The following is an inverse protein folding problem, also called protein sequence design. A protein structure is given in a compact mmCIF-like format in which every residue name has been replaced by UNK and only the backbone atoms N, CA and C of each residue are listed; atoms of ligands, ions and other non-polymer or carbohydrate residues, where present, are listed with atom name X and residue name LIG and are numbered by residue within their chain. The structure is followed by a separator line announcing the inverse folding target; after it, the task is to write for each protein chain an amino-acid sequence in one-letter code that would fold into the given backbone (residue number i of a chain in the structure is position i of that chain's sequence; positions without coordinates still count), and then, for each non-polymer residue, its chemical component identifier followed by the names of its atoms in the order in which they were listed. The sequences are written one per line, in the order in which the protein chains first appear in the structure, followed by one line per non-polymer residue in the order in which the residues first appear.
data_IF_176202156891
#
_entry.id   IF_176202156891
#
_cell.length_a   1.000
_cell.length_b   1.000
_cell.length_c   1.000
_cell.angle_alpha   90.00
_cell.angle_beta   90.00
_cell.angle_gamma   90.00
#
_symmetry.space_group_name_H-M   'P 1'
#
loop_
_entity.id
_entity.type
_entity.pdbx_description
1 polymer ?
#
# COMPACT_ATOMS: atom_id res chain seq x y z
N UNK A 1 21.72 -7.19 -31.03
CA UNK A 1 21.52 -7.09 -29.67
C UNK A 1 21.97 -5.68 -29.12
N UNK A 2 21.21 -4.94 -29.29
CA UNK A 2 20.95 -3.90 -28.31
C UNK A 2 20.07 -4.27 -26.93
N UNK A 3 20.93 -4.20 -25.56
CA UNK A 3 20.49 -4.48 -24.35
C UNK A 3 19.56 -3.43 -24.07
N UNK A 4 18.15 -3.50 -23.80
CA UNK A 4 17.12 -2.53 -23.52
C UNK A 4 17.12 -2.81 -22.25
N UNK A 5 17.76 -1.45 -21.39
CA UNK A 5 17.94 -1.70 -19.93
C UNK A 5 16.46 -1.53 -19.79
N UNK A 6 16.03 -2.43 -19.01
CA UNK A 6 14.49 -2.25 -18.48
C UNK A 6 14.37 -1.83 -17.13
N UNK A 7 14.21 -0.36 -17.24
CA UNK A 7 13.51 0.12 -15.71
C UNK A 7 12.70 -0.61 -15.75
N UNK A 8 12.94 -1.37 -14.40
CA UNK A 8 12.03 -2.11 -13.81
C UNK A 8 11.16 -0.77 -13.01
N UNK A 9 9.98 -0.26 -13.42
CA UNK A 9 9.24 0.18 -12.64
C UNK A 9 8.09 -0.65 -11.99
N UNK A 10 8.63 -0.84 -10.82
CA UNK A 10 7.37 -1.25 -10.20
C UNK A 10 7.00 -0.32 -9.63
N UNK A 11 5.68 0.09 -10.28
CA UNK A 11 4.47 1.04 -9.62
C UNK A 11 3.83 0.01 -9.09
N UNK A 12 4.00 0.20 -7.53
CA UNK A 12 2.58 -0.29 -6.67
C UNK A 12 1.56 1.08 -6.55
N UNK A 13 0.44 -0.14 -6.43
CA UNK A 13 -0.69 0.80 -6.22
C UNK A 13 -0.75 1.85 -4.68
N UNK A 14 -0.57 2.52 -5.20
CA UNK A 14 0.37 3.77 -4.04
C UNK A 14 1.22 3.99 -3.40
N UNK A 15 1.94 3.58 -3.61
CA UNK A 15 3.49 3.81 -3.24
C UNK A 15 4.68 4.33 -4.08
N UNK A 16 4.72 5.33 -4.32
CA UNK A 16 5.77 5.70 -5.33
C UNK A 16 7.12 6.11 -4.02
N UNK A 17 8.08 5.04 -4.81
CA UNK A 17 9.40 5.11 -4.00
C UNK A 17 10.57 6.09 -4.87
N UNK A 18 10.71 7.39 -4.62
CA UNK A 18 11.79 7.90 -4.69
C UNK A 18 13.05 7.87 -3.81
N UNK A 19 13.62 7.31 -5.01
CA UNK A 19 15.23 7.06 -4.30
C UNK A 19 15.81 8.20 -3.61
N UNK A 20 16.49 7.69 -2.38
CA UNK A 20 17.81 8.57 -1.84
C UNK A 20 18.73 7.80 -1.03
N UNK A 21 19.99 8.22 -1.29
CA UNK A 21 21.47 7.10 -1.06
C UNK A 21 22.17 6.92 0.30
N UNK A 22 21.85 6.14 0.94
CA UNK A 22 23.07 6.11 1.89
C UNK A 22 23.05 6.55 3.10
N UNK A 23 22.60 6.14 4.27
CA UNK A 23 23.05 5.93 5.55
C UNK A 23 23.21 4.89 6.24
N UNK A 24 24.49 4.09 7.20
CA UNK A 24 24.51 2.83 7.78
C UNK A 24 24.02 2.68 8.51
N UNK A 25 23.29 1.20 8.25
CA UNK A 25 22.33 0.60 9.15
C UNK A 25 22.54 0.30 10.48
N UNK A 26 22.25 0.78 11.76
CA UNK A 26 22.42 0.32 12.68
C UNK A 26 21.86 -1.00 13.43
N UNK A 27 22.45 -1.93 13.80
CA UNK A 27 21.74 -3.28 14.39
C UNK A 27 20.57 -3.42 15.13
N UNK A 28 19.71 -4.00 14.82
CA UNK A 28 18.51 -4.49 15.01
C UNK A 28 18.13 -4.77 17.04
N UNK A 29 19.28 -4.82 17.46
CA UNK A 29 19.33 -5.32 19.12
C UNK A 29 19.51 -3.96 19.63
N UNK A 30 19.95 -2.46 18.86
CA UNK A 30 20.04 -1.74 19.46
C UNK A 30 18.52 -0.94 20.11
N UNK A 31 17.81 -1.28 19.40
CA UNK A 31 16.10 -0.69 19.12
C UNK A 31 15.74 -1.15 19.72
N UNK A 32 15.75 -2.64 20.50
CA UNK A 32 15.32 -3.19 21.43
C UNK A 32 15.71 -2.47 23.07
N UNK A 33 16.39 -2.38 22.99
CA UNK A 33 17.50 -2.13 24.29
C UNK A 33 17.61 -0.65 25.08
N UNK A 34 16.66 0.19 23.98
CA UNK A 34 16.25 1.56 24.48
C UNK A 34 14.86 1.76 25.03
N UNK A 35 14.01 1.40 24.92
CA UNK A 35 12.81 1.33 25.39
C UNK A 35 12.95 1.31 26.64
N UNK A 36 12.20 2.28 27.41
CA UNK A 36 12.07 2.32 28.91
C UNK A 36 11.16 0.71 29.79
N UNK A 37 11.79 0.53 30.45
CA UNK A 37 11.57 -0.73 31.38
C UNK A 37 9.72 -0.32 31.44
N UNK A 38 9.12 -1.15 31.24
CA UNK A 38 7.22 -1.23 31.47
C UNK A 38 7.42 -1.85 32.82
N UNK A 39 6.58 -0.96 33.87
CA UNK A 39 6.02 -0.85 35.07
C UNK A 39 4.95 -1.60 34.89
N UNK A 40 4.55 -2.72 34.75
CA UNK A 40 3.03 -3.44 34.84
C UNK A 40 2.24 -2.67 36.16
N UNK A 41 1.15 -2.39 35.28
CA UNK A 41 0.04 -1.11 36.29
C UNK A 41 -1.20 -2.72 36.53
N UNK A 42 -0.97 -3.69 38.07
CA UNK A 42 -1.79 -3.83 38.07
C UNK A 42 -3.76 -3.11 37.92
N UNK A 43 -4.43 -3.79 37.32
CA UNK A 43 -5.62 -3.03 37.64
C UNK A 43 -6.22 -4.00 38.93
N UNK A 44 -6.48 -2.60 39.57
CA UNK A 44 -7.14 -2.62 40.96
C UNK A 44 -8.07 -3.35 41.23
N UNK A 45 -7.99 -4.55 41.89
CA UNK A 45 -9.20 -5.18 42.12
C UNK A 45 -10.69 -4.92 42.92
N UNK A 46 -11.57 -4.57 42.16
CA UNK A 46 -12.64 -3.83 43.25
C UNK A 46 -14.02 -4.62 43.56
N UNK A 47 -13.62 -5.73 43.57
CA UNK A 47 -14.78 -6.60 44.45
C UNK A 47 -14.11 -6.52 45.65
N UNK A 48 -12.70 -6.60 46.40
CA UNK A 48 -12.31 -6.92 47.73
C UNK A 48 -12.50 -5.95 48.39
N UNK A 49 -12.86 -4.83 48.66
CA UNK A 49 -12.43 -3.53 49.10
C UNK A 49 -14.19 -3.20 49.65
N UNK A 50 -15.16 -4.02 49.41
CA UNK A 50 -16.62 -3.48 49.95
C UNK A 50 -17.50 -3.80 51.55
N UNK A 51 -16.51 -4.64 52.05
CA UNK A 51 -17.05 -5.13 53.54
C UNK A 51 -16.52 -4.37 54.74
N UNK A 52 -15.62 -2.75 54.68
CA UNK A 52 -15.42 -3.04 56.17
C UNK A 52 -15.57 -1.14 56.00
N UNK A 53 -16.73 -0.46 55.74
CA UNK A 53 -16.80 0.61 56.57
C UNK A 53 -18.56 0.92 56.45
N UNK A 54 -18.86 1.66 58.13
CA UNK A 54 -20.25 2.26 58.31
C UNK A 54 -20.38 2.82 57.61
N UNK A 55 -21.76 3.06 57.67
CA UNK A 55 -22.88 3.72 56.12
C UNK A 55 -22.84 5.11 56.31
N UNK A 56 -22.26 6.30 56.87
CA UNK A 56 -22.15 7.09 56.88
C UNK A 56 -20.92 7.78 56.09
N UNK A 57 -19.67 7.32 55.82
CA UNK A 57 -18.34 7.12 55.46
C UNK A 57 -18.75 6.46 53.93
N UNK A 58 -19.22 5.39 53.84
CA UNK A 58 -19.90 4.96 52.97
C UNK A 58 -20.29 5.54 51.80
N UNK A 59 -21.32 6.47 51.97
CA UNK A 59 -22.03 7.31 51.30
C UNK A 59 -20.81 8.00 50.62
N UNK A 60 -20.20 8.83 51.35
CA UNK A 60 -19.18 9.72 50.71
C UNK A 60 -18.12 9.16 49.82
N UNK A 61 -17.64 7.76 50.24
CA UNK A 61 -16.94 7.21 49.34
C UNK A 61 -17.17 6.92 47.99
N UNK A 62 -18.29 6.10 48.22
CA UNK A 62 -19.61 5.79 46.86
C UNK A 62 -19.71 6.84 46.16
N UNK A 63 -20.20 8.49 46.53
CA UNK A 63 -20.16 9.44 46.15
C UNK A 63 -19.16 9.56 45.17
N UNK A 64 -17.81 9.65 46.10
CA UNK A 64 -16.74 10.23 44.91
C UNK A 64 -16.64 9.45 43.96
N UNK A 65 -16.73 7.78 44.23
CA UNK A 65 -16.71 6.58 43.35
C UNK A 65 -17.30 7.08 41.73
N UNK A 66 -18.85 7.50 42.29
CA UNK A 66 -19.99 7.78 41.51
C UNK A 66 -19.28 9.03 40.45
N UNK A 67 -19.15 9.90 41.25
CA UNK A 67 -18.13 11.41 40.43
C UNK A 67 -17.23 10.97 39.56
N UNK A 68 -16.36 10.15 40.26
CA UNK A 68 -15.24 9.59 39.22
C UNK A 68 -15.44 8.92 37.74
N UNK A 69 -16.06 8.18 38.08
CA UNK A 69 -17.19 7.55 37.26
C UNK A 69 -17.99 7.89 35.88
N UNK A 70 -18.93 8.97 36.42
CA UNK A 70 -19.48 10.25 35.94
C UNK A 70 -18.10 11.14 34.99
N UNK A 71 -17.28 11.17 35.46
CA UNK A 71 -16.77 12.49 35.15
C UNK A 71 -15.16 11.46 33.99
N UNK A 72 -15.17 10.20 34.28
CA UNK A 72 -14.63 9.36 33.44
C UNK A 72 -15.80 8.93 32.44
N UNK A 73 -16.62 8.54 32.18
CA UNK A 73 -17.93 8.49 30.53
C UNK A 73 -18.03 9.63 30.48
N UNK A 74 -18.12 10.73 31.00
CA UNK A 74 -17.76 12.30 30.74
C UNK A 74 -17.05 12.38 29.44
N UNK A 75 -15.48 12.45 29.81
CA UNK A 75 -14.32 11.96 28.78
C UNK A 75 -14.32 11.30 28.02
N UNK A 76 -14.94 9.95 28.41
CA UNK A 76 -14.88 8.85 27.18
C UNK A 76 -15.90 9.15 25.96
N UNK A 77 -17.43 10.44 26.35
CA UNK A 77 -17.47 10.55 25.18
C UNK A 77 -17.51 11.46 24.25
N UNK A 78 -16.57 12.07 24.89
CA UNK A 78 -15.90 13.69 24.64
C UNK A 78 -14.73 12.66 23.49
N UNK A 79 -14.10 12.26 23.91
CA UNK A 79 -12.79 11.51 23.00
C UNK A 79 -13.52 10.94 21.70
N UNK A 80 -14.64 10.31 22.20
CA UNK A 80 -15.33 9.66 21.06
C UNK A 80 -15.84 10.61 19.84
N UNK A 81 -16.23 11.94 20.31
CA UNK A 81 -16.76 12.59 19.56
C UNK A 81 -15.81 13.45 18.71
N UNK A 82 -14.71 13.58 19.43
CA UNK A 82 -13.70 14.39 18.60
C UNK A 82 -12.87 13.49 17.51
N UNK A 83 -12.89 12.04 17.68
CA UNK A 83 -12.88 10.99 16.91
C UNK A 83 -13.74 10.57 15.46
N UNK A 84 -14.67 10.82 15.80
CA UNK A 84 -15.87 11.07 15.03
C UNK A 84 -16.09 12.31 14.38
N UNK A 85 -15.36 13.28 14.91
CA UNK A 85 -15.07 14.26 13.78
C UNK A 85 -13.91 14.73 13.32
N UNK A 86 -13.02 13.87 13.83
CA UNK A 86 -11.77 13.80 12.80
C UNK A 86 -12.11 13.18 11.66
N UNK A 87 -12.71 12.12 11.78
CA UNK A 87 -12.66 11.27 10.82
C UNK A 87 -13.56 11.91 9.72
N UNK A 88 -15.12 12.38 10.32
CA UNK A 88 -15.55 13.28 8.68
C UNK A 88 -14.59 14.44 8.13
N UNK A 89 -13.68 14.75 8.81
CA UNK A 89 -12.99 15.94 8.23
C UNK A 89 -11.71 15.24 7.31
N UNK A 90 -11.70 13.92 7.74
CA UNK A 90 -10.24 13.37 7.39
C UNK A 90 -10.94 12.58 5.58
N UNK A 91 -12.27 12.23 5.86
CA UNK A 91 -13.16 11.99 4.21
C UNK A 91 -13.12 13.34 3.82
N UNK A 92 -13.38 14.37 4.13
CA UNK A 92 -13.23 15.47 3.45
C UNK A 92 -12.34 15.93 3.08
N UNK A 93 -11.14 15.37 3.38
CA UNK A 93 -10.11 15.69 2.72
C UNK A 93 -9.17 17.00 3.25
N UNK A 94 -9.48 17.58 4.84
CA UNK A 94 -8.74 18.05 5.40
C UNK A 94 -8.25 17.35 6.78
N UNK A 95 -6.89 17.63 6.25
CA UNK A 95 -5.98 16.46 7.12
C UNK A 95 -5.65 17.26 8.50
N UNK A 96 -5.34 18.86 7.99
CA UNK A 96 -4.56 19.49 9.70
C UNK A 96 -6.32 19.37 10.59
N UNK A 97 -7.55 19.73 10.14
CA UNK A 97 -8.50 19.30 11.49
C UNK A 97 -8.41 18.22 11.74
N UNK A 98 -8.15 16.95 11.08
CA UNK A 98 -8.39 16.14 11.42
C UNK A 98 -7.25 15.67 12.72
N UNK A 99 -6.14 16.31 12.26
CA UNK A 99 -4.92 15.99 12.98
C UNK A 99 -5.39 16.72 14.28
N UNK A 100 -5.79 17.78 14.68
CA UNK A 100 -5.87 18.31 15.71
C UNK A 100 -7.32 18.45 16.38
N UNK A 101 -7.91 17.05 15.92
CA UNK A 101 -9.35 16.70 16.28
C UNK A 101 -8.54 14.83 17.26
N UNK A 102 -7.75 14.41 16.44
CA UNK A 102 -7.10 13.36 17.45
C UNK A 102 -6.24 14.00 18.29
N UNK A 103 -5.70 14.86 17.78
CA UNK A 103 -4.70 15.27 18.78
C UNK A 103 -5.44 15.56 19.95
N UNK A 104 -6.37 16.12 19.98
CA UNK A 104 -7.51 16.65 21.25
C UNK A 104 -8.36 15.69 21.72
N UNK A 105 -8.21 14.67 20.75
CA UNK A 105 -8.69 13.25 21.87
C UNK A 105 -8.04 12.44 22.72
N UNK A 106 -6.38 12.47 22.15
CA UNK A 106 -5.54 12.27 22.70
C UNK A 106 -4.94 12.87 23.91
N UNK A 107 -5.07 14.59 23.60
CA UNK A 107 -5.25 15.24 25.45
C UNK A 107 -5.55 14.79 25.95
N UNK A 108 -7.15 14.62 25.52
CA UNK A 108 -8.48 14.01 26.76
C UNK A 108 -7.91 12.49 27.69
N UNK A 109 -7.63 11.84 26.28
CA UNK A 109 -6.86 10.03 26.99
C UNK A 109 -6.12 9.95 25.93
N UNK A 110 -4.53 9.85 27.00
CA UNK A 110 -3.28 9.35 26.23
C UNK A 110 -3.28 7.82 26.08
N UNK A 111 -3.89 6.86 26.12
CA UNK A 111 -4.38 5.59 26.40
C UNK A 111 -5.04 5.49 25.01
N UNK A 112 -5.76 6.19 24.39
CA UNK A 112 -6.51 5.73 23.19
C UNK A 112 -5.65 5.53 22.31
N UNK A 113 -5.29 4.27 22.05
CA UNK A 113 -5.05 3.65 20.65
C UNK A 113 -5.45 4.07 19.31
N UNK A 114 -7.11 4.05 19.25
CA UNK A 114 -7.78 4.42 17.91
C UNK A 114 -7.05 5.80 17.66
N UNK A 115 -6.94 6.74 18.37
CA UNK A 115 -6.62 8.06 18.12
C UNK A 115 -5.38 8.39 17.48
N UNK A 116 -4.36 7.78 18.11
CA UNK A 116 -3.27 7.63 17.97
C UNK A 116 -3.25 6.98 16.48
N UNK A 117 -3.44 5.74 16.15
CA UNK A 117 -3.47 5.37 15.17
C UNK A 117 -4.27 6.13 13.91
N UNK A 118 -5.10 6.10 13.71
CA UNK A 118 -6.13 7.60 13.23
C UNK A 118 -4.91 8.63 12.67
N UNK A 119 -4.58 9.39 13.61
CA UNK A 119 -3.74 10.64 13.85
C UNK A 119 -2.48 10.07 12.76
N UNK A 120 -1.48 8.92 12.89
CA UNK A 120 -0.86 8.37 12.15
C UNK A 120 -1.02 8.32 10.89
N UNK A 121 -2.21 8.10 10.11
CA UNK A 121 -2.79 7.70 9.22
C UNK A 121 -3.06 8.81 8.19
N UNK A 122 -3.43 10.06 9.34
CA UNK A 122 -3.55 11.31 8.76
C UNK A 122 -2.35 12.10 8.82
N UNK A 123 -1.27 11.93 9.21
CA UNK A 123 0.33 12.44 9.37
C UNK A 123 1.06 11.81 7.91
N UNK A 124 0.25 10.70 7.70
CA UNK A 124 1.59 9.49 6.44
C UNK A 124 0.98 10.57 5.49
N UNK A 125 -0.81 11.00 5.23
CA UNK A 125 -1.58 11.24 4.04
C UNK A 125 -0.58 12.57 3.40
N UNK A 126 -0.45 13.78 4.72
CA UNK A 126 0.48 14.50 4.01
C UNK A 126 1.73 14.51 4.23
N UNK A 127 2.59 13.34 4.50
CA UNK A 127 3.84 13.64 4.35
C UNK A 127 4.52 13.10 5.37
N UNK A 128 4.19 13.68 6.77
CA UNK A 128 4.56 14.05 7.96
C UNK A 128 5.23 12.36 8.58
N UNK A 129 6.50 11.42 7.41
CA UNK A 129 6.54 10.54 8.04
C UNK A 129 7.28 10.18 9.30
N UNK A 130 7.91 11.22 9.72
CA UNK A 130 8.44 11.19 11.31
C UNK A 130 7.22 11.11 12.18
N UNK A 131 6.12 11.94 12.59
CA UNK A 131 4.70 11.70 13.02
C UNK A 131 4.06 10.59 13.03
N UNK A 132 4.12 10.09 11.52
CA UNK A 132 3.45 8.96 11.24
C UNK A 132 4.03 7.67 12.36
N UNK A 133 5.31 7.49 12.08
CA UNK A 133 6.22 6.81 12.12
C UNK A 133 6.02 6.50 14.31
N UNK A 134 6.26 7.90 14.79
CA UNK A 134 5.82 8.19 16.22
C UNK A 134 4.10 7.69 17.04
N UNK A 135 3.24 7.89 16.23
CA UNK A 135 2.16 7.61 16.05
C UNK A 135 1.88 6.17 16.03
N UNK A 136 2.27 5.57 15.15
CA UNK A 136 2.12 3.81 15.29
C UNK A 136 3.19 3.86 16.41
N UNK A 137 4.14 4.09 16.75
CA UNK A 137 4.78 3.57 17.85
C UNK A 137 4.26 4.00 19.14
N UNK A 138 3.43 4.68 19.33
CA UNK A 138 2.55 5.02 20.13
C UNK A 138 1.42 3.73 20.13
N UNK A 139 1.06 3.86 19.18
CA UNK A 139 0.00 2.42 19.51
C UNK A 139 0.63 1.28 19.58
N UNK A 140 2.16 0.43 19.48
CA UNK A 140 2.61 -0.65 19.73
C UNK A 140 2.92 -0.51 21.36
N UNK A 141 3.25 1.18 22.13
CA UNK A 141 3.22 0.82 23.01
C UNK A 141 2.70 0.23 24.20
N UNK A 142 1.07 0.81 23.70
CA UNK A 142 -0.03 0.97 24.38
C UNK A 142 -0.83 -0.89 24.24
N UNK A 143 -0.32 -1.28 23.08
CA UNK A 143 -0.88 -2.84 22.49
C UNK A 143 -0.11 -3.64 21.86
N UNK A 144 1.21 -4.19 21.71
CA UNK A 144 2.04 -4.71 21.34
C UNK A 144 1.69 -5.84 20.34
N UNK A 145 0.37 -5.98 20.48
CA UNK A 145 -0.06 -7.37 19.09
C UNK A 145 -1.70 -6.36 18.54
N UNK A 146 -1.06 -5.24 18.45
CA UNK A 146 -1.41 -4.74 16.92
C UNK A 146 -0.84 -4.83 15.70
N UNK A 147 -1.64 -5.64 15.13
CA UNK A 147 -1.61 -6.21 13.54
C UNK A 147 -0.91 -5.12 12.73
N UNK A 148 -2.30 -4.47 12.40
CA UNK A 148 -2.49 -3.43 11.57
C UNK A 148 -1.53 -1.88 11.98
N UNK A 149 -0.73 -1.86 12.97
CA UNK A 149 0.24 -0.80 13.53
C UNK A 149 1.17 -1.07 12.98
N UNK A 150 2.17 -2.47 13.22
CA UNK A 150 2.58 -3.21 12.26
C UNK A 150 3.19 -2.76 11.29
N UNK A 151 2.14 -3.04 10.54
CA UNK A 151 1.29 -3.31 8.64
C UNK A 151 1.93 -1.83 8.15
N UNK A 152 1.38 -0.81 9.15
CA UNK A 152 1.18 0.70 8.75
C UNK A 152 2.55 1.21 8.90
N UNK A 153 3.33 0.91 10.49
CA UNK A 153 4.86 1.12 10.20
C UNK A 153 5.78 0.23 9.21
N UNK A 154 5.50 -0.89 9.41
CA UNK A 154 5.62 -1.58 7.86
C UNK A 154 6.05 -0.68 6.17
N UNK A 155 4.75 0.02 5.92
CA UNK A 155 5.04 0.70 5.38
C UNK A 155 5.37 2.22 5.09
N UNK A 156 5.28 2.90 6.39
CA UNK A 156 6.17 4.00 6.57
C UNK A 156 7.63 3.68 6.54
N UNK A 157 8.45 2.98 7.16
CA UNK A 157 9.75 2.78 6.54
C UNK A 157 10.08 2.32 5.46
N UNK A 158 9.45 1.35 4.97
CA UNK A 158 9.36 1.21 3.54
C UNK A 158 9.03 2.43 2.28
N UNK A 159 8.51 3.50 2.75
CA UNK A 159 8.36 4.71 1.93
C UNK A 159 9.51 5.70 2.26
N UNK A 160 10.41 5.00 3.59
CA UNK A 160 11.62 6.03 3.69
C UNK A 160 12.93 5.06 3.08
N UNK A 161 12.20 4.19 2.03
CA UNK A 161 13.89 2.83 2.16
C UNK A 161 14.59 2.47 3.07
N UNK A 162 13.60 1.93 4.38
CA UNK A 162 14.35 1.21 4.93
C UNK A 162 13.55 -0.36 4.75
N UNK A 163 14.18 -0.47 3.96
CA UNK A 163 13.29 -2.33 3.12
C UNK A 163 13.75 -3.16 4.50
N UNK A 164 14.15 -3.38 5.45
CA UNK A 164 14.47 -4.53 6.30
C UNK A 164 14.13 -4.55 7.65
N UNK A 165 13.85 -2.89 7.83
CA UNK A 165 12.83 -2.66 9.03
C UNK A 165 11.69 -2.62 8.65
N UNK A 166 10.77 -2.21 7.13
CA UNK A 166 9.74 -2.78 6.94
C UNK A 166 9.45 -4.41 6.89
N UNK A 167 10.20 -4.86 6.20
CA UNK A 167 10.10 -6.73 6.30
C UNK A 167 9.98 -6.86 7.97
N UNK A 168 10.45 -6.73 8.74
CA UNK A 168 10.85 -7.18 10.09
C UNK A 168 8.96 -6.57 10.30
N UNK A 169 8.64 -5.31 10.82
CA UNK A 169 7.33 -4.69 10.51
C UNK A 169 6.26 -5.56 10.10
N UNK A 170 6.00 -6.02 8.69
CA UNK A 170 5.60 -6.83 8.21
C UNK A 170 5.20 -8.78 8.66
N UNK A 171 6.72 -8.85 8.82
CA UNK A 171 6.86 -10.14 9.56
C UNK A 171 5.95 -10.01 11.31
N UNK A 172 6.10 -8.65 11.90
CA UNK A 172 5.50 -9.02 12.94
C UNK A 172 4.02 -8.87 12.90
N UNK A 173 3.43 -8.06 11.81
CA UNK A 173 1.99 -8.33 11.44
C UNK A 173 1.39 -9.06 11.20
N UNK A 174 2.21 -10.45 9.98
CA UNK A 174 2.05 -11.70 9.48
C UNK A 174 1.70 -12.69 10.93
N UNK A 175 2.80 -12.66 11.93
CA UNK A 175 2.75 -13.22 13.10
C UNK A 175 1.20 -13.26 14.07
N UNK A 176 0.88 -11.98 14.10
CA UNK A 176 0.04 -11.49 14.88
C UNK A 176 -1.26 -11.75 14.03
N UNK A 177 -1.48 -11.42 13.02
CA UNK A 177 -2.45 -12.10 12.19
C UNK A 177 -1.68 -12.75 11.08
N UNK A 178 -1.93 -14.13 11.39
CA UNK A 178 -1.71 -15.18 10.35
C UNK A 178 -2.42 -15.22 8.81
N UNK A 179 -3.53 -14.01 8.64
CA UNK A 179 -4.33 -14.09 7.79
C UNK A 179 -4.78 -12.81 7.33
N UNK A 180 -3.26 -11.77 7.23
CA UNK A 180 -3.25 -10.30 6.76
C UNK A 180 -2.81 -10.50 5.67
N UNK A 181 -3.52 -10.15 4.58
CA UNK A 181 -3.42 -10.31 3.11
C UNK A 181 -2.30 -9.56 2.56
N UNK A 182 -3.00 -8.51 3.34
CA UNK A 182 -2.10 -6.76 2.68
C UNK A 182 -0.40 -6.79 3.46
N UNK A 183 -0.60 -7.24 4.38
CA UNK A 183 0.92 -7.60 5.26
C UNK A 183 1.84 -8.59 4.14
N UNK A 184 1.30 -9.31 4.01
CA UNK A 184 1.94 -10.44 2.95
C UNK A 184 2.22 -9.89 1.38
N UNK A 185 1.14 -9.17 0.77
CA UNK A 185 1.41 -7.96 -0.21
C UNK A 185 2.92 -6.97 -0.34
N UNK A 186 2.12 -6.08 1.19
CA UNK A 186 3.99 -5.31 1.36
C UNK A 186 5.02 -5.99 1.69
N UNK A 187 5.01 -6.90 2.67
CA UNK A 187 6.38 -8.08 2.63
C UNK A 187 6.42 -8.34 1.65
N UNK A 188 5.86 -9.11 0.98
CA UNK A 188 6.50 -9.31 -1.06
C UNK A 188 7.02 -8.58 -1.77
N UNK A 189 6.59 -7.24 -1.96
CA UNK A 189 6.98 -5.89 -2.77
C UNK A 189 8.50 -5.48 -1.63
N UNK A 190 8.35 -5.76 -0.61
CA UNK A 190 9.52 -4.83 -0.40
C UNK A 190 10.72 -6.25 -0.14
N UNK A 191 10.67 -7.90 -0.32
CA UNK A 191 11.21 -8.71 -0.64
C UNK A 191 11.66 -8.23 -2.49
N UNK A 192 11.05 -8.11 -3.01
CA UNK A 192 11.22 -7.76 -4.46
C UNK A 192 12.24 -6.74 -4.77
N UNK A 193 11.97 -5.70 -4.08
CA UNK A 193 12.62 -4.60 -3.53
C UNK A 193 14.20 -4.75 -3.64
N UNK A 194 14.81 -6.07 -2.90
CA UNK A 194 15.74 -6.49 -2.39
C UNK A 194 15.63 -7.76 -3.66
N UNK A 195 15.95 -8.01 -4.34
CA UNK A 195 15.69 -9.13 -5.67
C UNK A 195 15.94 -10.39 -4.55
N UNK A 196 14.18 -10.32 -3.52
CA UNK A 196 14.44 -11.75 -3.37
C UNK A 196 13.33 -12.53 -3.62
N UNK A 197 13.47 -13.13 -5.22
CA UNK A 197 12.16 -13.30 -6.15
C UNK A 197 11.45 -14.70 -4.93
N UNK A 198 12.26 -15.22 -4.61
CA UNK A 198 11.55 -16.83 -3.84
C UNK A 198 10.08 -16.50 -3.00
N UNK A 199 11.19 -15.54 -2.11
CA UNK A 199 10.10 -14.78 -1.00
C UNK A 199 9.19 -14.09 -1.61
N UNK A 200 9.19 -13.58 -2.58
CA UNK A 200 8.39 -12.34 -3.28
C UNK A 200 6.81 -13.25 -3.65
N UNK A 201 7.23 -14.52 -4.50
CA UNK A 201 6.39 -15.32 -5.24
C UNK A 201 5.68 -16.22 -3.84
N UNK A 202 6.33 -16.43 -2.71
CA UNK A 202 6.06 -17.81 -1.65
C UNK A 202 4.91 -16.47 -0.62
N UNK A 203 5.01 -15.21 -0.48
CA UNK A 203 4.22 -14.65 -0.05
C UNK A 203 2.98 -14.18 -0.66
N UNK A 204 3.30 -14.05 -1.82
CA UNK A 204 2.24 -13.33 -2.95
C UNK A 204 1.23 -14.73 -3.00
N UNK A 205 1.94 -16.35 -2.75
CA UNK A 205 1.09 -17.41 -3.09
C UNK A 205 0.16 -17.65 -1.86
N UNK A 206 0.81 -16.68 -0.16
CA UNK A 206 -0.15 -16.86 0.58
C UNK A 206 -1.41 -15.87 0.78
N UNK A 207 -1.03 -14.50 0.06
CA UNK A 207 -1.91 -13.76 0.12
C UNK A 207 -3.44 -14.19 -0.96
N UNK A 208 -2.67 -14.68 -2.03
CA UNK A 208 -3.86 -15.59 -2.70
C UNK A 208 -4.64 -16.35 -2.62
N UNK A 209 -4.03 -17.14 -1.57
CA UNK A 209 -4.37 -18.90 -0.81
C UNK A 209 -5.40 -18.24 0.23
N UNK A 210 -5.39 -17.00 0.80
CA UNK A 210 -5.76 -16.39 1.94
C UNK A 210 -7.34 -15.30 1.42
N UNK A 211 -6.85 -15.12 0.30
CA UNK A 211 -8.07 -14.16 -0.25
C UNK A 211 -7.76 -14.37 -2.28
N UNK A 212 -8.54 -15.71 -2.83
CA UNK A 212 -8.45 -15.87 -4.08
C UNK A 212 -8.90 -14.64 -4.92
N UNK A 213 -9.78 -13.86 -4.67
CA UNK A 213 -10.49 -12.77 -5.33
C UNK A 213 -9.54 -11.27 -5.51
N UNK A 214 -8.52 -11.45 -4.36
CA UNK A 214 -7.45 -10.19 -4.37
C UNK A 214 -6.73 -9.64 -5.87
N UNK A 215 -7.22 -8.88 -6.64
CA UNK A 215 -6.38 -9.10 -7.90
C UNK A 215 -5.16 -8.14 -7.43
N UNK A 216 -4.77 -7.62 -6.76
CA UNK A 216 -3.57 -7.63 -6.40
C UNK A 216 -2.23 -8.40 -6.34
N UNK A 217 -2.59 -9.24 -5.65
CA UNK A 217 -1.66 -10.71 -5.59
C UNK A 217 -1.59 -10.86 -6.47
N UNK A 218 -2.03 -11.30 -7.19
CA UNK A 218 -2.33 -12.01 -8.47
C UNK A 218 -1.25 -10.61 -9.47
N UNK A 219 -1.65 -9.75 -9.65
CA UNK A 219 -1.25 -9.11 -10.94
C UNK A 219 0.58 -8.68 -10.10
N UNK A 220 0.57 -8.42 -9.08
CA UNK A 220 1.96 -8.46 -7.99
C UNK A 220 3.09 -9.72 -8.51
N UNK A 221 2.14 -10.71 -8.77
CA UNK A 221 3.31 -12.26 -8.94
C UNK A 221 3.45 -12.15 -10.74
N UNK A 222 2.15 -11.86 -11.35
CA UNK A 222 2.50 -11.61 -12.80
C UNK A 222 3.59 -10.89 -12.90
N UNK A 223 3.79 -9.75 -12.47
CA UNK A 223 4.99 -9.15 -12.80
C UNK A 223 6.34 -9.89 -12.56
N UNK A 224 6.44 -10.21 -11.35
CA UNK A 224 7.18 -10.87 -10.87
C UNK A 224 7.90 -12.03 -12.20
N UNK A 225 6.51 -13.15 -12.49
CA UNK A 225 6.75 -14.28 -13.23
C UNK A 225 6.77 -14.01 -14.59
N UNK A 226 6.54 -12.27 -14.82
CA UNK A 226 6.77 -11.93 -16.20
C UNK A 226 8.24 -11.41 -16.27
N UNK A 227 8.95 -10.45 -15.50
CA UNK A 227 10.53 -10.29 -14.78
C UNK A 227 10.95 -11.20 -15.17
N UNK A 228 10.93 -12.48 -14.35
CA UNK A 228 11.60 -13.74 -14.72
C UNK A 228 11.91 -14.48 -16.22
N UNK A 229 10.54 -14.11 -16.60
CA UNK A 229 10.14 -14.50 -18.23
C UNK A 229 9.40 -16.64 -18.08
N UNK A 230 8.84 -16.11 -17.31
CA UNK A 230 8.03 -16.81 -16.69
C UNK A 230 6.75 -16.75 -17.24
N UNK A 231 6.43 -16.75 -18.64
CA UNK A 231 5.65 -15.95 -19.39
C UNK A 231 4.20 -16.33 -19.13
N UNK A 232 4.00 -17.90 -19.42
CA UNK A 232 2.78 -19.03 -19.28
C UNK A 232 2.03 -18.19 -17.64
N UNK A 233 3.09 -18.48 -16.78
CA UNK A 233 2.38 -18.11 -15.69
C UNK A 233 1.99 -16.69 -15.16
N UNK A 234 2.50 -15.89 -16.04
CA UNK A 234 2.66 -14.31 -16.02
C UNK A 234 0.83 -14.33 -16.93
N UNK A 235 0.90 -14.49 -17.85
CA UNK A 235 -0.51 -14.82 -18.33
C UNK A 235 -1.75 -15.04 -17.58
N UNK A 236 -1.86 -16.51 -16.68
CA UNK A 236 -2.30 -16.91 -16.35
C UNK A 236 -2.91 -15.81 -14.73
N UNK A 237 -1.72 -15.64 -14.10
CA UNK A 237 -2.04 -14.67 -13.22
C UNK A 237 -2.61 -13.25 -13.34
N UNK A 238 -2.25 -12.82 -14.55
CA UNK A 238 -2.58 -11.26 -14.96
C UNK A 238 -4.51 -11.68 -15.57
N UNK A 239 -4.59 -12.98 -16.01
CA UNK A 239 -6.09 -13.07 -15.99
C UNK A 239 -6.90 -13.82 -15.33
N UNK A 240 -6.34 -13.91 -13.67
CA UNK A 240 -6.96 -14.29 -12.51
C UNK A 240 -6.87 -12.64 -12.17
N UNK A 241 -5.81 -11.60 -12.53
CA UNK A 241 -6.20 -10.51 -11.70
C UNK A 241 -7.33 -9.66 -12.82
N UNK A 242 -7.75 -10.00 -14.07
CA UNK A 242 -8.93 -9.29 -14.94
C UNK A 242 -9.90 -9.84 -14.51
N UNK A 243 -10.09 -11.38 -14.42
CA UNK A 243 -11.23 -11.87 -13.27
C UNK A 243 -11.66 -11.74 -12.59
N UNK A 244 -11.19 -10.93 -11.35
CA UNK A 244 -11.02 -10.70 -9.87
C UNK A 244 -11.53 -9.23 -9.93
N UNK A 245 -10.96 -8.32 -11.12
CA UNK A 245 -11.29 -6.67 -11.64
C UNK A 245 -11.32 -6.58 -13.18
N UNK A 246 -12.02 -7.05 -13.41
CA UNK A 246 -12.40 -6.28 -15.17
C UNK A 246 -11.80 -5.17 -15.50
N UNK A 247 -12.04 -4.26 -14.63
CA UNK A 247 -11.11 -2.72 -14.86
C UNK A 247 -9.86 -2.45 -14.57
N UNK A 248 -9.25 -3.47 -14.03
CA UNK A 248 -7.59 -3.43 -14.05
C UNK A 248 -6.90 -2.90 -15.39
N UNK A 249 -6.92 -1.89 -15.80
CA UNK A 249 -6.61 -1.37 -17.36
C UNK A 249 -4.99 -2.19 -17.64
N UNK A 250 -3.96 -2.15 -16.27
CA UNK A 250 -3.02 -2.42 -16.56
C UNK A 250 -2.32 -3.80 -16.48
N UNK A 251 -3.15 -4.65 -16.24
CA UNK A 251 -3.26 -6.04 -16.29
C UNK A 251 -3.59 -6.74 -17.85
N UNK A 252 -4.59 -6.13 -18.59
CA UNK A 252 -4.72 -6.01 -19.99
C UNK A 252 -3.26 -5.76 -20.57
N UNK A 253 -2.50 -4.44 -20.03
CA UNK A 253 -1.57 -3.90 -20.63
C UNK A 253 -0.50 -4.61 -20.23
N UNK A 254 -0.12 -5.29 -19.47
CA UNK A 254 1.23 -6.21 -19.76
C UNK A 254 0.78 -7.67 -19.99
N UNK A 255 -0.48 -8.13 -19.97
CA UNK A 255 -0.60 -9.36 -20.65
C UNK A 255 -0.91 -8.94 -22.19
N UNK A 256 -1.30 -8.00 -22.83
CA UNK A 256 -0.97 -7.11 -24.25
C UNK A 256 0.63 -8.06 -24.76
N UNK A 257 0.98 -7.28 -23.76
CA UNK A 257 2.86 -6.84 -24.14
C UNK A 257 3.39 -8.60 -24.29
N UNK A 258 2.83 -9.34 -22.97
CA UNK A 258 4.02 -10.68 -23.11
C UNK A 258 2.92 -11.27 -24.71
N UNK A 259 1.69 -11.13 -25.01
CA UNK A 259 1.29 -11.57 -25.92
C UNK A 259 1.79 -11.44 -27.71
N UNK A 260 2.34 -9.83 -27.73
CA UNK A 260 2.96 -9.15 -28.97
C UNK A 260 4.29 -9.52 -28.57
N UNK A 261 5.01 -10.02 -27.29
CA UNK A 261 6.09 -10.37 -27.25
C UNK A 261 6.41 -11.75 -27.98
N UNK A 262 5.67 -12.66 -28.08
CA UNK A 262 5.10 -14.12 -28.49
C UNK A 262 4.63 -13.74 -29.88
N UNK A 263 4.45 -13.18 -30.53
CA UNK A 263 4.00 -12.86 -31.65
C UNK A 263 2.11 -13.43 -32.09
N UNK A 264 1.82 -13.34 -30.80
CA UNK A 264 0.30 -13.56 -30.92
C UNK A 264 -0.78 -11.76 -30.95
N UNK A 265 -0.18 -11.35 -32.07
CA UNK A 265 -0.40 -9.42 -32.48
C UNK A 265 -2.21 -9.75 -32.18
N UNK A 266 -3.30 -10.34 -32.60
CA UNK A 266 -4.29 -10.55 -32.65
C UNK A 266 -4.87 -10.57 -30.70
N UNK A 267 -4.16 -10.84 -30.00
CA UNK A 267 -4.51 -11.30 -28.62
C UNK A 267 -4.20 -9.87 -27.98
N UNK A 268 -2.95 -9.28 -28.43
CA UNK A 268 -2.25 -8.05 -27.88
C UNK A 268 -3.28 -6.70 -28.60
N UNK A 269 -3.73 -6.92 -29.35
CA UNK A 269 -4.26 -5.97 -29.69
C UNK A 269 -5.46 -5.63 -29.23
N UNK A 270 -6.54 -7.14 -28.68
CA UNK A 270 -7.77 -6.91 -28.33
C UNK A 270 -6.93 -6.80 -26.90
N UNK A 271 -6.53 -7.09 -26.15
CA UNK A 271 -6.04 -6.38 -24.79
C UNK A 271 -5.58 -5.13 -24.40
N UNK A 272 -5.00 -4.39 -25.52
CA UNK A 272 -4.22 -2.81 -25.68
C UNK A 272 -5.73 -2.49 -26.21
N UNK A 273 -6.78 -2.74 -26.92
CA UNK A 273 -8.15 -2.30 -27.08
C UNK A 273 -8.75 -1.66 -25.62
N UNK A 274 -8.83 -2.51 -24.78
CA UNK A 274 -9.14 -3.19 -23.59
C UNK A 274 -9.14 -1.46 -22.54
N UNK A 275 -7.54 -2.18 -22.74
CA UNK A 275 -6.71 -0.98 -21.83
C UNK A 275 -7.19 0.31 -21.85
N UNK A 276 -7.30 0.81 -22.95
CA UNK A 276 -7.29 2.04 -24.40
C UNK A 276 -8.80 2.67 -23.61
N UNK A 277 -9.79 1.86 -23.44
CA UNK A 277 -11.84 1.85 -23.19
C UNK A 277 -11.24 2.11 -21.61
N UNK A 278 -10.60 1.37 -21.01
CA UNK A 278 -10.56 2.04 -19.75
C UNK A 278 -9.20 2.90 -19.15
N UNK A 279 -9.04 3.54 -19.91
CA UNK A 279 -7.63 4.76 -19.99
C UNK A 279 -7.58 5.63 -21.25
N UNK A 280 -8.08 5.92 -21.76
CA UNK A 280 -8.07 6.77 -22.97
C UNK A 280 -6.98 7.99 -23.48
N UNK A 281 -6.76 8.29 -22.33
CA UNK A 281 -5.16 8.68 -22.20
C UNK A 281 -4.01 8.54 -22.22
N UNK A 282 -4.17 7.08 -22.13
CA UNK A 282 -2.83 6.19 -22.19
C UNK A 282 -2.09 6.23 -23.30
N UNK A 283 -1.24 7.16 -23.85
CA UNK A 283 -0.29 7.12 -25.15
C UNK A 283 0.49 5.75 -25.30
N UNK A 284 0.91 5.24 -24.46
CA UNK A 284 1.69 4.06 -24.26
C UNK A 284 1.37 2.96 -24.78
N UNK A 285 -0.28 2.82 -24.62
CA UNK A 285 -1.29 1.90 -25.11
C UNK A 285 -1.24 1.79 -26.27
N UNK A 286 -1.67 2.98 -26.75
CA UNK A 286 -1.92 3.45 -28.51
C UNK A 286 -0.44 3.02 -29.34
N UNK A 287 0.59 3.52 -28.69
CA UNK A 287 1.81 2.83 -29.40
C UNK A 287 2.01 1.56 -29.64
N UNK A 288 2.04 0.94 -28.37
CA UNK A 288 2.16 -0.98 -28.16
C UNK A 288 1.05 -1.17 -29.06
N UNK A 289 -0.39 -1.17 -28.84
CA UNK A 289 -0.96 -0.90 -30.04
C UNK A 289 -0.95 -1.07 -31.70
N UNK A 290 -0.49 0.07 -31.80
CA UNK A 290 -0.03 0.27 -33.16
C UNK A 290 1.08 -0.56 -33.60
N UNK A 291 2.53 -0.64 -32.76
CA UNK A 291 3.27 -1.86 -33.11
C UNK A 291 2.95 -3.44 -33.58
N UNK A 292 1.62 -3.29 -32.56
CA UNK A 292 1.02 -4.75 -32.78
C UNK A 292 -0.12 -5.11 -34.52
N UNK A 293 -0.43 -3.98 -34.52
CA UNK A 293 -1.46 -3.83 -35.82
C UNK A 293 -0.24 -3.71 -36.93
N UNK A 294 0.81 -3.14 -37.28
CA UNK A 294 1.77 -2.79 -37.83
C UNK A 294 2.20 -4.43 -38.00
N UNK A 295 3.01 -5.04 -37.04
CA UNK A 295 3.20 -6.75 -36.80
C UNK A 295 2.20 -7.55 -38.01
N UNK A 296 1.19 -6.89 -37.57
CA UNK A 296 -0.02 -8.08 -37.98
C UNK A 296 -0.66 -7.72 -39.30
N UNK A 297 0.13 -6.57 -40.18
CA UNK A 297 -0.04 -5.96 -41.72
C UNK A 297 -1.03 -4.91 -41.66
N UNK A 298 -1.85 -5.05 -40.53
CA UNK A 298 -2.75 -3.42 -40.41
C UNK A 298 -2.19 -2.68 -40.68
N UNK A 299 -1.88 -1.52 -41.76
CA UNK A 299 -1.21 -0.56 -41.46
C UNK A 299 -1.80 0.82 -41.51
N UNK A 300 -2.75 0.85 -41.37
CA UNK A 300 -3.66 2.23 -41.24
C UNK A 300 -3.97 2.64 -40.39
N UNK A 301 -4.89 0.82 -39.92
CA UNK A 301 -5.07 1.44 -38.13
C UNK A 301 -3.32 1.76 -36.92
N UNK A 302 -2.37 1.03 -37.75
CA UNK A 302 -1.11 1.54 -36.86
C UNK A 302 -0.97 2.68 -37.14
N UNK A 303 -0.93 3.29 -38.40
CA UNK A 303 -0.88 4.45 -38.36
C UNK A 303 -2.01 5.81 -37.58
N UNK A 304 -3.10 5.15 -37.49
CA UNK A 304 -4.20 5.98 -36.82
C UNK A 304 -3.65 5.77 -34.95
N UNK A 305 -2.93 4.63 -34.53
CA UNK A 305 -3.01 4.85 -33.22
C UNK A 305 -1.80 5.59 -32.96
N UNK A 306 -0.57 5.00 -34.26
CA UNK A 306 1.10 6.17 -33.83
C UNK A 306 0.53 7.72 -33.65
N UNK A 307 -0.58 7.92 -34.27
CA UNK A 307 -1.20 9.41 -34.79
C UNK A 307 -1.57 9.78 -33.02
N UNK A 308 -2.22 9.21 -32.51
CA UNK A 308 -2.99 9.49 -31.49
C UNK A 308 -2.07 9.07 -29.78
N UNK A 309 -1.05 8.32 -29.90
CA UNK A 309 0.25 8.64 -28.93
C UNK A 309 0.55 9.74 -29.20
N UNK A 310 1.05 10.40 -30.16
CA UNK A 310 1.73 11.57 -30.47
C UNK A 310 1.22 12.48 -30.06
N UNK A 311 -0.36 12.62 -30.01
CA UNK A 311 -0.91 13.99 -29.77
C UNK A 311 -0.57 13.81 -28.10
N UNK A 312 -1.06 12.96 -27.75
CA UNK A 312 -1.45 12.52 -25.85
C UNK A 312 0.39 12.86 -25.45
N UNK A 313 1.43 12.45 -26.15
CA UNK A 313 2.74 12.43 -25.12
C UNK A 313 3.62 13.36 -26.97
N UNK A 314 3.49 14.46 -26.97
CA UNK A 314 4.01 14.83 -28.11
C UNK A 314 5.56 14.58 -27.44
N UNK A 315 6.30 15.00 -26.44
CA UNK A 315 7.90 14.49 -26.28
C UNK A 315 8.87 13.82 -26.29
N UNK A 316 7.57 12.69 -25.71
CA UNK A 316 8.27 11.36 -25.74
C UNK A 316 8.76 10.29 -26.78
N UNK A 317 7.51 10.59 -27.93
CA UNK A 317 7.21 9.76 -28.62
C UNK A 317 7.72 10.55 -30.14
N UNK A 318 8.59 11.73 -30.18
CA UNK A 318 9.17 12.43 -31.31
C UNK A 318 9.65 11.47 -31.59
N UNK A 319 11.10 10.97 -30.73
CA UNK A 319 12.21 10.13 -31.36
C UNK A 319 11.54 8.82 -32.01
N UNK A 320 10.76 8.72 -31.46
CA UNK A 320 10.17 6.80 -31.75
C UNK A 320 9.35 7.27 -33.49
N UNK A 321 8.84 8.07 -33.46
CA UNK A 321 7.93 8.87 -34.68
C UNK A 321 9.33 9.19 -35.64
N UNK A 322 10.02 10.01 -35.55
CA UNK A 322 11.30 10.09 -36.49
C UNK A 322 11.83 8.98 -37.23
N UNK A 323 12.01 7.68 -36.18
CA UNK A 323 12.52 6.38 -36.94
C UNK A 323 11.56 5.62 -37.42
N UNK A 324 10.07 5.69 -37.15
CA UNK A 324 9.33 5.10 -38.37
C UNK A 324 8.81 5.96 -39.95
N UNK A 325 9.25 6.86 -39.56
CA UNK A 325 9.39 7.96 -40.74
C UNK A 325 10.26 7.62 -41.72
N UNK A 326 11.31 7.00 -41.22
CA UNK A 326 12.23 6.90 -41.95
C UNK A 326 12.18 5.32 -42.54
N UNK A 327 11.68 4.47 -42.18
CA UNK A 327 11.29 3.31 -42.47
C UNK A 327 10.30 3.14 -43.83
N UNK A 328 9.16 4.00 -43.58
CA UNK A 328 8.03 3.89 -44.33
C UNK A 328 8.41 4.93 -45.58
N UNK A 329 9.64 5.41 -45.77
CA UNK A 329 9.88 6.45 -47.16
C UNK A 329 9.37 5.56 -48.07
N UNK A 330 9.27 5.56 -49.53
CA UNK A 330 9.55 4.93 -50.80
C UNK A 330 10.63 4.84 -51.60
N UNK A 331 11.68 3.67 -51.25
CA UNK A 331 12.42 3.89 -51.86
C UNK A 331 12.31 3.93 -53.34
N UNK A 332 12.99 5.62 -53.35
CA UNK A 332 12.90 5.85 -55.24
C UNK A 332 13.78 5.04 -56.24
#
# INVERSE_FOLDING_TARGET
MKNYSICSILILGSLAFTGCVGTPAMPFQEVLTTAPLFKTFEKPDIESQLDEVGTSALSKKAQNEIDKVLKSKKINDRVKIEIEKGKAFFEKGDMDTAIACYTHSIRLDRTNIEAYYLRGIAQGKIGNKAKEIADYGSVLQLDVDHAEAYNRLGVAYANQGSIDIAIVNFSEAIRIKPEFVEAYNNRAVAFANKGNIDKTISDLTQAIRINPDNPDAFFNRAIIYNNTQQFDEAIADFTDTIRANPEHARAYMSRADIFASQGKNEKAIADYGIAIELKPKWAEAYYNRGLAYKANGQQDEAVADFSEALKLNPKENQTQAVSFRATTAPTE
#
